data_IF_460100343154
#
_entry.id   IF_460100343154
#
_cell.length_a   1.000
_cell.length_b   1.000
_cell.length_c   1.000
_cell.angle_alpha   90.00
_cell.angle_beta   90.00
_cell.angle_gamma   90.00
#
_symmetry.space_group_name_H-M   'P 1'
#
loop_
_entity.id
_entity.type
_entity.pdbx_description
1 polymer ?
#
# COMPACT_ATOMS: atom_id res chain seq x y z
N UNK A 1 36.46 16.97 0.97
CA UNK A 1 35.41 15.93 2.04
C UNK A 1 34.33 16.82 1.30
N UNK A 2 33.67 15.22 0.37
CA UNK A 2 32.19 15.38 -0.55
C UNK A 2 31.11 15.38 0.25
N UNK A 3 30.80 16.15 -0.11
CA UNK A 3 29.51 16.41 -0.21
C UNK A 3 28.39 15.39 -0.75
N UNK A 4 27.55 14.94 -0.79
CA UNK A 4 26.83 13.80 -1.76
C UNK A 4 26.28 14.29 -2.48
N UNK A 5 25.66 12.99 -3.76
CA UNK A 5 24.73 13.82 -5.56
C UNK A 5 23.93 13.55 -5.15
N UNK A 6 22.74 13.90 -3.78
CA UNK A 6 21.65 13.61 -3.61
C UNK A 6 20.33 15.45 -3.98
N UNK A 7 21.65 16.38 -4.17
CA UNK A 7 20.46 17.38 -4.82
C UNK A 7 21.04 18.19 -6.36
N UNK A 8 21.30 17.18 -7.00
CA UNK A 8 20.67 17.59 -9.23
C UNK A 8 19.83 16.76 -9.37
N UNK A 9 18.50 17.14 -8.28
CA UNK A 9 17.28 16.51 -9.32
C UNK A 9 16.80 18.38 -9.10
N UNK A 10 16.80 18.68 -10.53
CA UNK A 10 16.12 19.79 -10.78
C UNK A 10 17.75 20.24 -12.00
N UNK A 11 17.18 20.31 -13.32
CA UNK A 11 17.96 20.63 -14.25
C UNK A 11 18.70 22.16 -14.49
N UNK A 12 19.41 22.84 -13.66
CA UNK A 12 20.12 23.63 -13.14
C UNK A 12 21.79 23.74 -13.60
N UNK A 13 21.84 23.95 -14.74
CA UNK A 13 23.25 24.55 -15.79
C UNK A 13 23.25 26.18 -14.89
N UNK A 14 24.31 26.07 -14.01
CA UNK A 14 24.98 27.17 -13.26
C UNK A 14 26.19 28.16 -14.34
N UNK A 15 25.83 27.47 -15.11
CA UNK A 15 27.48 28.49 -16.49
C UNK A 15 26.12 29.18 -17.58
N UNK A 16 24.96 29.38 -17.48
CA UNK A 16 24.10 30.24 -18.46
C UNK A 16 24.15 31.42 -17.91
N UNK A 17 24.23 32.50 -18.33
CA UNK A 17 24.59 33.49 -18.28
C UNK A 17 22.37 34.23 -18.39
N UNK A 18 22.76 35.20 -17.61
CA UNK A 18 21.15 35.36 -17.38
C UNK A 18 20.00 35.55 -18.10
N UNK A 19 21.40 36.33 -19.53
CA UNK A 19 20.12 37.12 -20.45
C UNK A 19 19.59 36.20 -21.83
N UNK A 20 20.04 35.09 -21.36
CA UNK A 20 19.32 34.00 -22.31
C UNK A 20 17.83 33.08 -21.85
N UNK A 21 17.64 33.88 -20.54
CA UNK A 21 16.03 32.98 -20.40
C UNK A 21 15.05 34.46 -21.49
N UNK A 22 14.41 33.48 -22.57
CA UNK A 22 13.84 34.65 -23.21
C UNK A 22 12.27 35.28 -22.88
N UNK A 23 12.42 36.56 -22.96
CA UNK A 23 11.56 37.01 -22.01
C UNK A 23 10.03 37.18 -22.81
N UNK A 24 9.51 36.32 -23.30
CA UNK A 24 7.98 36.11 -23.69
C UNK A 24 8.13 34.47 -23.22
N UNK A 25 8.57 33.87 -22.21
CA UNK A 25 8.40 32.36 -21.71
C UNK A 25 7.20 32.99 -20.56
N UNK A 26 5.75 32.40 -20.28
CA UNK A 26 4.97 32.10 -19.43
C UNK A 26 5.45 32.15 -18.20
N UNK A 27 5.62 32.93 -17.24
CA UNK A 27 6.60 32.49 -15.97
C UNK A 27 6.02 31.60 -15.59
N UNK A 28 7.08 30.02 -15.48
CA UNK A 28 6.94 29.32 -14.79
C UNK A 28 7.49 28.60 -13.79
N UNK A 29 6.99 29.03 -12.36
CA UNK A 29 6.73 28.51 -11.17
C UNK A 29 5.74 28.85 -11.06
N UNK A 30 4.56 27.58 -10.42
CA UNK A 30 3.41 27.14 -9.86
C UNK A 30 3.62 26.10 -9.21
N UNK A 31 2.76 25.84 -7.83
CA UNK A 31 2.69 25.05 -7.41
C UNK A 31 2.26 23.22 -8.35
N UNK A 32 2.40 22.56 -7.84
CA UNK A 32 1.97 21.01 -8.37
C UNK A 32 0.84 20.97 -9.16
N UNK A 33 -0.16 21.20 -8.67
CA UNK A 33 -1.91 21.54 -9.23
C UNK A 33 -1.57 21.95 -10.65
N UNK A 34 -0.84 23.39 -10.98
CA UNK A 34 -0.66 23.76 -11.96
C UNK A 34 0.16 23.31 -12.94
N UNK A 35 0.94 22.52 -12.68
CA UNK A 35 1.79 21.63 -13.22
C UNK A 35 1.25 20.86 -13.71
N UNK A 36 0.62 19.93 -13.12
CA UNK A 36 -0.11 18.50 -13.93
C UNK A 36 -1.36 18.86 -14.88
N UNK A 37 -2.09 20.56 -15.08
CA UNK A 37 -2.80 21.30 -15.64
C UNK A 37 -1.90 21.30 -17.18
N UNK A 38 -0.49 22.12 -17.18
CA UNK A 38 0.05 22.11 -18.28
C UNK A 38 0.53 21.05 -18.72
N UNK A 39 0.75 19.69 -17.67
CA UNK A 39 1.30 18.34 -18.57
C UNK A 39 0.22 18.21 -19.49
N UNK A 40 -1.27 18.25 -18.91
CA UNK A 40 -2.28 18.01 -19.79
C UNK A 40 -2.42 18.53 -20.92
N UNK A 41 -2.40 19.66 -21.06
CA UNK A 41 -2.76 20.64 -22.30
C UNK A 41 -1.50 20.58 -22.98
N UNK A 42 -0.06 20.41 -23.06
CA UNK A 42 0.76 19.80 -23.39
C UNK A 42 0.35 18.35 -23.86
N UNK A 43 -0.08 17.55 -23.15
CA UNK A 43 -0.34 16.00 -24.01
C UNK A 43 -1.75 16.38 -24.95
N UNK A 44 -2.46 16.77 -24.59
CA UNK A 44 -3.35 17.41 -25.73
C UNK A 44 -2.79 18.21 -27.02
N UNK A 45 -1.66 19.09 -27.05
CA UNK A 45 -1.29 19.60 -27.97
C UNK A 45 -0.64 18.45 -28.68
N UNK A 46 0.33 18.20 -28.25
CA UNK A 46 1.08 17.06 -28.64
C UNK A 46 0.03 15.62 -29.54
N UNK A 47 -0.50 15.48 -29.12
CA UNK A 47 -1.98 14.41 -29.81
C UNK A 47 -2.68 15.26 -31.18
N UNK A 48 -2.26 16.22 -31.13
CA UNK A 48 -3.27 16.79 -32.26
C UNK A 48 -2.20 16.98 -33.07
N UNK A 49 -0.70 16.61 -32.93
CA UNK A 49 0.38 16.75 -33.82
C UNK A 49 1.09 15.85 -34.45
N UNK A 50 1.25 14.42 -33.61
CA UNK A 50 1.73 13.05 -34.22
C UNK A 50 0.89 12.58 -34.97
N UNK A 51 0.89 12.84 -36.46
CA UNK A 51 0.53 12.22 -37.47
C UNK A 51 0.72 10.45 -36.71
N UNK A 52 -0.23 9.59 -37.09
CA UNK A 52 0.09 8.27 -37.16
C UNK A 52 1.51 7.50 -38.52
N UNK A 53 1.61 8.60 -39.31
CA UNK A 53 2.27 8.40 -40.45
C UNK A 53 3.71 8.41 -40.12
N UNK A 54 4.43 9.43 -39.10
CA UNK A 54 5.34 9.69 -38.54
C UNK A 54 5.94 8.27 -37.86
N UNK A 55 7.28 8.37 -37.88
CA UNK A 55 7.81 6.74 -37.46
C UNK A 55 7.79 7.04 -36.22
N UNK A 56 7.90 7.95 -35.21
CA UNK A 56 7.23 7.90 -34.42
C UNK A 56 5.90 7.77 -33.96
N UNK A 57 4.87 8.22 -34.62
CA UNK A 57 3.85 7.65 -34.29
C UNK A 57 3.72 6.35 -34.50
N UNK A 58 4.08 5.43 -35.50
CA UNK A 58 4.47 4.02 -35.46
C UNK A 58 4.71 3.16 -34.44
N UNK A 59 5.97 4.00 -33.92
CA UNK A 59 6.75 2.97 -32.42
C UNK A 59 5.88 3.16 -31.68
N UNK A 60 5.07 4.72 -31.37
CA UNK A 60 4.50 4.77 -30.09
C UNK A 60 2.98 4.32 -29.77
N UNK A 61 2.46 4.06 -31.38
CA UNK A 61 0.99 3.14 -31.61
C UNK A 61 1.73 1.64 -31.32
N UNK A 62 3.44 1.03 -31.99
CA UNK A 62 3.64 -0.35 -31.63
C UNK A 62 3.78 -0.27 -29.67
N UNK A 63 4.06 0.88 -29.29
CA UNK A 63 4.79 0.41 -27.94
C UNK A 63 3.60 0.48 -26.87
N UNK A 64 2.11 1.21 -26.91
CA UNK A 64 0.78 0.87 -26.71
C UNK A 64 -0.46 -0.22 -27.09
N UNK A 65 -0.01 -1.04 -27.95
CA UNK A 65 -0.27 -2.16 -28.16
C UNK A 65 0.52 -3.24 -27.49
N UNK A 66 1.21 -2.90 -27.70
CA UNK A 66 2.20 -4.10 -26.45
C UNK A 66 2.20 -3.97 -24.80
N UNK A 67 1.83 -2.82 -24.59
CA UNK A 67 1.27 -2.53 -23.13
C UNK A 67 0.48 -2.95 -23.16
N UNK A 68 -0.74 -2.92 -23.70
CA UNK A 68 -2.41 -3.23 -24.01
C UNK A 68 -2.35 -4.53 -23.96
N UNK A 69 -1.68 -5.53 -24.33
CA UNK A 69 -1.19 -6.97 -24.56
C UNK A 69 -0.63 -7.53 -22.95
N UNK A 70 0.45 -6.51 -22.56
CA UNK A 70 0.70 -6.81 -21.35
C UNK A 70 -0.31 -6.73 -20.32
N UNK A 71 -1.17 -5.77 -20.25
CA UNK A 71 -1.59 -5.52 -18.74
C UNK A 71 -2.60 -7.04 -19.30
N UNK A 72 -3.51 -7.37 -20.56
CA UNK A 72 -4.12 -8.02 -20.36
C UNK A 72 -3.66 -9.59 -19.62
N UNK A 73 -2.59 -9.74 -20.33
CA UNK A 73 -2.20 -11.04 -19.98
C UNK A 73 -1.36 -11.04 -18.11
N UNK A 74 -0.99 -10.02 -17.24
CA UNK A 74 -1.05 -9.47 -16.05
C UNK A 74 -2.51 -9.73 -15.05
N UNK A 75 -3.35 -9.16 -16.41
CA UNK A 75 -4.59 -9.42 -15.50
C UNK A 75 -5.49 -11.04 -15.52
N UNK A 76 -4.92 -11.13 -16.84
CA UNK A 76 -5.19 -12.99 -16.82
C UNK A 76 -4.47 -13.83 -15.46
N UNK A 77 -3.33 -13.34 -15.66
CA UNK A 77 -2.53 -14.17 -14.44
C UNK A 77 -3.25 -13.80 -13.53
N UNK A 78 -3.25 -12.72 -13.12
CA UNK A 78 -3.73 -12.06 -11.11
C UNK A 78 -5.57 -12.90 -11.14
N UNK A 79 -5.96 -13.04 -12.44
CA UNK A 79 -7.42 -14.05 -12.24
C UNK A 79 -6.75 -15.36 -12.39
N UNK A 80 -5.65 -15.71 -12.44
CA UNK A 80 -5.60 -17.60 -12.27
C UNK A 80 -5.26 -17.64 -10.77
N UNK A 81 -4.33 -16.74 -10.65
CA UNK A 81 -3.85 -16.70 -9.35
C UNK A 81 -4.64 -16.71 -8.24
N UNK A 82 -5.48 -15.73 -8.43
CA UNK A 82 -6.85 -15.24 -7.41
C UNK A 82 -7.84 -16.70 -6.95
N UNK A 83 -8.42 -17.77 -8.37
CA UNK A 83 -8.69 -18.22 -8.45
C UNK A 83 -7.85 -19.63 -7.46
N UNK A 84 -6.54 -19.66 -7.95
CA UNK A 84 -6.39 -21.00 -7.37
C UNK A 84 -6.21 -20.59 -5.34
N UNK A 85 -5.70 -19.15 -5.24
CA UNK A 85 -5.62 -19.19 -3.69
C UNK A 85 -7.04 -18.94 -3.16
N UNK A 86 -8.11 -18.23 -3.61
CA UNK A 86 -9.74 -18.58 -3.34
C UNK A 86 -9.96 -19.58 -2.36
N UNK A 87 -9.41 -21.04 -3.49
CA UNK A 87 -9.88 -21.99 -3.01
C UNK A 87 -9.76 -22.96 -2.12
N UNK A 88 -8.25 -22.35 -1.32
CA UNK A 88 -7.58 -23.01 -0.54
C UNK A 88 -7.73 -21.85 0.94
N UNK A 89 -8.87 -20.53 0.87
CA UNK A 89 -9.09 -19.91 2.11
C UNK A 89 -10.75 -20.12 2.49
N UNK A 90 -10.22 -20.54 4.26
CA UNK A 90 -10.96 -20.30 4.48
C UNK A 90 -11.47 -19.58 5.10
N UNK A 91 -13.11 -19.26 5.46
CA UNK A 91 -13.98 -18.01 6.12
C UNK A 91 -13.27 -17.91 7.13
N UNK A 92 -12.95 -16.40 7.64
CA UNK A 92 -12.41 -15.75 8.47
C UNK A 92 -13.28 -15.91 9.87
N UNK A 93 -13.61 -16.34 10.86
CA UNK A 93 -14.30 -16.13 11.80
C UNK A 93 -14.53 -14.68 12.31
N UNK A 94 -15.95 -14.35 12.12
CA UNK A 94 -16.62 -13.30 12.21
C UNK A 94 -16.91 -13.72 13.86
N UNK A 95 -16.56 -12.35 14.72
CA UNK A 95 -16.22 -11.73 16.32
C UNK A 95 -17.78 -11.24 16.08
N UNK A 96 -18.72 -10.95 17.25
CA UNK A 96 -19.60 -9.79 17.70
C UNK A 96 -18.52 -8.61 18.39
N UNK A 97 -18.64 -7.46 18.35
CA UNK A 97 -18.90 -6.99 19.98
C UNK A 97 -18.86 -7.29 21.17
N UNK A 98 -18.25 -8.12 22.09
CA UNK A 98 -18.31 -7.98 23.40
C UNK A 98 -17.47 -10.16 23.21
N UNK A 99 -17.16 -9.99 22.52
CA UNK A 99 -16.84 -11.76 22.18
C UNK A 99 -15.52 -11.60 22.65
N UNK A 100 -15.21 -12.95 23.54
CA UNK A 100 -13.93 -13.38 24.00
C UNK A 100 -13.30 -13.40 23.24
N UNK A 101 -12.21 -13.34 23.02
CA UNK A 101 -11.12 -13.80 21.79
C UNK A 101 -9.35 -13.66 22.71
N UNK A 102 -9.19 -15.10 22.22
CA UNK A 102 -7.39 -15.45 22.62
C UNK A 102 -6.88 -14.94 21.49
N UNK A 103 -5.33 -14.04 22.12
CA UNK A 103 -4.54 -13.65 20.84
C UNK A 103 -3.20 -14.08 20.93
N UNK A 104 -3.01 -14.98 20.05
CA UNK A 104 -1.44 -15.35 19.94
C UNK A 104 -0.44 -14.59 20.08
N UNK A 105 0.47 -14.85 20.38
CA UNK A 105 1.46 -13.98 21.38
C UNK A 105 2.88 -13.83 20.03
N UNK A 106 2.26 -14.51 19.09
CA UNK A 106 4.05 -14.56 18.05
C UNK A 106 4.58 -13.32 17.94
N UNK A 107 3.93 -12.58 17.37
CA UNK A 107 4.42 -11.16 17.60
C UNK A 107 4.42 -10.15 18.55
N UNK A 108 4.35 -10.42 19.98
CA UNK A 108 4.23 -10.06 20.92
C UNK A 108 4.93 -10.10 22.07
N UNK A 109 5.73 -9.27 22.47
CA UNK A 109 6.87 -9.58 23.38
C UNK A 109 6.31 -9.96 24.87
N UNK A 110 6.08 -10.89 25.71
CA UNK A 110 5.76 -11.30 26.82
C UNK A 110 7.04 -10.52 27.52
N UNK A 111 5.98 -10.68 29.12
CA UNK A 111 7.53 -10.29 30.39
C UNK A 111 8.06 -12.07 30.04
N UNK A 112 7.65 -12.69 29.75
CA UNK A 112 8.88 -14.53 30.29
C UNK A 112 9.99 -14.10 29.26
N UNK A 113 11.43 -14.66 29.45
CA UNK A 113 12.60 -14.33 29.00
C UNK A 113 12.89 -15.05 28.07
N UNK A 114 12.13 -16.35 27.99
CA UNK A 114 12.46 -17.66 27.07
C UNK A 114 10.87 -17.40 26.43
N UNK A 115 10.87 -17.48 24.71
CA UNK A 115 9.68 -17.61 24.14
C UNK A 115 9.43 -19.20 23.91
N UNK A 116 10.47 -20.02 23.81
CA UNK A 116 9.64 -21.34 23.91
C UNK A 116 8.91 -22.05 25.21
N UNK A 117 9.12 -21.53 26.33
CA UNK A 117 8.28 -20.93 27.75
C UNK A 117 7.17 -20.19 27.74
N UNK A 118 7.35 -19.21 26.60
CA UNK A 118 6.35 -18.25 26.82
C UNK A 118 4.66 -18.64 26.34
N UNK A 119 4.02 -18.32 26.67
CA UNK A 119 1.91 -18.37 26.42
C UNK A 119 1.99 -18.87 24.69
N UNK A 120 1.31 -19.24 24.19
CA UNK A 120 1.42 -19.00 22.83
C UNK A 120 0.30 -18.53 22.68
N UNK A 121 -1.02 -18.60 23.30
CA UNK A 121 -2.27 -17.75 23.39
C UNK A 121 -1.89 -16.64 24.77
N UNK A 122 -2.20 -15.64 24.49
CA UNK A 122 -2.61 -14.48 25.58
C UNK A 122 -4.14 -14.35 26.08
N UNK A 123 -4.63 -14.30 26.96
CA UNK A 123 -5.82 -13.87 27.36
C UNK A 123 -7.18 -13.92 26.23
N UNK A 124 -8.21 -14.33 26.93
CA UNK A 124 -9.10 -13.66 26.98
C UNK A 124 -9.67 -12.37 26.95
N UNK A 125 -9.70 -11.56 25.39
CA UNK A 125 -10.12 -10.53 25.08
C UNK A 125 -11.05 -9.51 24.55
N UNK A 126 -11.60 -9.05 25.03
CA UNK A 126 -12.83 -8.69 24.95
C UNK A 126 -12.88 -7.82 23.27
N UNK A 127 -13.34 -8.61 21.94
CA UNK A 127 -13.17 -7.81 20.80
C UNK A 127 -14.41 -6.63 20.42
N UNK A 128 -13.88 -5.13 20.57
CA UNK A 128 -14.42 -4.03 20.36
C UNK A 128 -15.23 -4.10 19.38
N UNK A 129 -14.80 -4.08 18.43
CA UNK A 129 -15.13 -3.87 17.23
C UNK A 129 -14.63 -4.36 15.84
N UNK A 130 -14.97 -4.65 14.60
CA UNK A 130 -14.28 -4.66 13.15
C UNK A 130 -14.00 -3.74 12.75
N UNK A 131 -12.71 -3.25 12.26
CA UNK A 131 -11.72 -2.03 11.53
C UNK A 131 -11.82 -2.27 10.43
N UNK A 132 -11.89 -3.83 9.97
CA UNK A 132 -11.68 -3.70 8.44
C UNK A 132 -12.20 -5.26 8.09
N UNK A 133 -12.42 -6.00 6.81
CA UNK A 133 -12.36 -7.52 6.52
C UNK A 133 -11.92 -8.38 7.35
N UNK A 134 -10.63 -8.13 7.78
CA UNK A 134 -9.85 -9.10 8.53
C UNK A 134 -8.90 -8.45 9.93
N UNK A 135 -9.84 -7.59 10.30
CA UNK A 135 -9.60 -7.01 11.43
C UNK A 135 -10.18 -6.56 12.60
N UNK A 136 -9.76 -6.56 13.73
CA UNK A 136 -10.54 -6.22 15.33
C UNK A 136 -9.73 -5.40 16.22
N UNK A 137 -10.47 -4.42 16.38
CA UNK A 137 -10.15 -3.88 17.58
C UNK A 137 -10.12 -4.67 19.06
N UNK A 138 -9.44 -4.66 19.76
CA UNK A 138 -9.36 -5.23 21.27
C UNK A 138 -8.76 -4.41 22.52
N UNK A 139 -9.86 -5.22 23.55
CA UNK A 139 -10.29 -4.18 25.06
C UNK A 139 -8.54 -4.49 25.10
N UNK A 140 -7.37 -4.04 24.83
CA UNK A 140 -5.93 -4.85 25.75
C UNK A 140 -5.94 -4.27 27.07
N UNK A 141 -5.23 -4.44 28.33
CA UNK A 141 -4.74 -4.05 29.30
C UNK A 141 -3.98 -2.58 29.14
N UNK A 142 -4.13 -1.78 30.38
CA UNK A 142 -3.60 -0.56 30.20
C UNK A 142 -2.05 -1.16 30.69
N UNK A 143 -1.05 -2.02 30.78
CA UNK A 143 -0.16 -2.54 30.65
C UNK A 143 0.43 -2.68 29.65
N UNK A 144 -0.39 -2.62 28.50
CA UNK A 144 0.25 -3.38 27.03
C UNK A 144 0.09 -1.82 26.24
N UNK A 145 0.60 -0.73 27.00
CA UNK A 145 0.28 0.36 26.16
C UNK A 145 1.21 -0.06 24.98
N UNK A 146 2.23 -0.42 24.27
CA UNK A 146 3.38 -0.47 23.31
C UNK A 146 3.10 -0.79 22.51
N UNK A 147 1.13 -1.96 22.80
CA UNK A 147 0.72 -2.90 21.47
C UNK A 147 -0.17 -2.25 20.96
N UNK A 148 -0.59 -2.09 19.87
CA UNK A 148 -1.35 -1.65 19.09
C UNK A 148 -2.87 -2.43 19.20
N UNK A 149 -3.77 -1.77 19.35
CA UNK A 149 -5.04 -3.03 19.55
C UNK A 149 -6.02 -3.36 18.87
N UNK A 150 -5.30 -3.47 17.83
CA UNK A 150 -5.31 -3.81 16.67
C UNK A 150 -5.20 -4.78 16.03
N UNK A 151 -5.26 -5.87 15.48
CA UNK A 151 -5.24 -7.33 15.49
C UNK A 151 -5.87 -8.07 14.13
N UNK A 152 -5.11 -9.06 13.09
CA UNK A 152 -5.45 -9.50 12.06
C UNK A 152 -6.18 -10.89 12.53
N UNK A 153 -7.41 -11.26 11.93
CA UNK A 153 -8.16 -12.58 12.19
C UNK A 153 -7.48 -13.72 12.62
N UNK A 154 -6.68 -14.15 11.74
CA UNK A 154 -5.38 -15.02 11.61
C UNK A 154 -4.81 -15.46 13.07
N UNK A 155 -4.66 -13.93 13.83
CA UNK A 155 -4.36 -14.03 15.59
C UNK A 155 -5.28 -14.02 16.53
N UNK A 156 -6.57 -14.39 16.08
CA UNK A 156 -7.41 -14.59 17.24
C UNK A 156 -8.09 -15.82 16.37
N UNK A 157 -8.61 -16.71 18.36
CA UNK A 157 -9.09 -17.91 18.12
C UNK A 157 -10.17 -16.95 19.05
N UNK A 158 -11.62 -18.06 18.96
CA UNK A 158 -12.88 -17.89 20.00
C UNK A 158 -12.00 -18.68 20.89
N UNK A 159 -12.94 -18.14 22.51
CA UNK A 159 -12.46 -18.45 23.44
C UNK A 159 -13.63 -19.80 23.81
N UNK A 160 -13.17 -20.98 23.99
CA UNK A 160 -14.39 -21.84 24.08
C UNK A 160 -14.60 -22.30 25.49
N UNK A 161 -15.75 -22.27 26.06
CA UNK A 161 -16.60 -22.21 26.87
C UNK A 161 -16.40 -23.81 27.52
N UNK A 162 -15.23 -24.05 28.76
CA UNK A 162 -15.51 -25.49 29.73
C UNK A 162 -16.31 -25.28 30.23
N UNK A 163 -17.08 -26.35 30.23
CA UNK A 163 -18.32 -26.66 31.07
C UNK A 163 -18.30 -27.32 32.55
N UNK A 164 -16.68 -27.38 32.84
CA UNK A 164 -16.00 -27.88 33.89
C UNK A 164 -16.49 -26.65 35.12
N UNK A 165 -17.36 -26.95 36.48
CA UNK A 165 -18.17 -25.82 37.02
C UNK A 165 -16.56 -25.76 38.18
N UNK A 166 -16.75 -24.73 38.73
CA UNK A 166 -15.29 -24.33 39.39
C UNK A 166 -15.84 -24.65 40.70
#
# INVERSE_FOLDING_TARGET
MEKSPSLVEKGWNPLLHVDHLKKNLLTIHPTAKEFHVMWKEACDTASIHISQDTPAGKISSKLQSVQQVVRQELESGRKCFKKYEDKNREIPPDFQPGDKVWLASKRIKTTRPNKKLSERWLGPFEALKKIGSHAYHLKLPQQWKSAHPVFHVSLLEPVKQSNIPN
#
